data_IF_216055972350
#
_entry.id   IF_216055972350
#
_cell.length_a   1.000
_cell.length_b   1.000
_cell.length_c   1.000
_cell.angle_alpha   90.00
_cell.angle_beta   90.00
_cell.angle_gamma   90.00
#
_symmetry.space_group_name_H-M   'P 1'
#
loop_
_entity.id
_entity.type
_entity.pdbx_description
1 polymer ?
#
# COMPACT_ATOMS: atom_id res chain seq x y z
N UNK A 1 11.33 -5.15 -8.67
CA UNK A 1 10.07 -5.95 -8.54
C UNK A 1 9.95 -6.40 -6.79
N UNK A 2 10.86 -7.38 -6.60
CA UNK A 2 10.84 -7.66 -4.92
C UNK A 2 10.67 -6.63 -4.23
N UNK A 3 11.78 -5.58 -4.47
CA UNK A 3 11.86 -4.18 -3.28
C UNK A 3 10.59 -3.99 -3.12
N UNK A 4 9.69 -3.53 -4.49
CA UNK A 4 8.24 -2.97 -4.65
C UNK A 4 7.35 -3.83 -3.83
N UNK A 5 7.31 -4.98 -4.10
CA UNK A 5 6.17 -6.14 -3.46
C UNK A 5 6.47 -5.80 -1.60
N UNK A 6 8.01 -6.42 -1.24
CA UNK A 6 8.57 -6.08 0.09
C UNK A 6 7.71 -5.04 0.78
N UNK A 7 8.01 -3.29 -0.05
CA UNK A 7 7.66 -2.39 0.60
C UNK A 7 6.30 -1.87 0.73
N UNK A 8 5.80 -2.35 -0.04
CA UNK A 8 3.90 -1.85 -0.54
C UNK A 8 3.32 -3.59 0.73
N UNK A 9 3.52 -4.17 0.80
CA UNK A 9 3.06 -5.29 1.77
C UNK A 9 3.30 -5.01 3.14
N UNK A 10 4.58 -4.63 3.07
CA UNK A 10 5.42 -3.98 4.64
C UNK A 10 3.82 -3.02 5.20
N UNK A 11 3.85 -1.64 4.15
CA UNK A 11 3.03 -0.65 4.48
C UNK A 11 1.68 -0.88 4.32
N UNK A 12 0.73 -1.95 3.44
CA UNK A 12 0.09 -2.14 3.48
C UNK A 12 -0.65 -3.10 5.02
N UNK A 13 -0.02 -4.28 5.12
CA UNK A 13 -0.46 -4.78 5.97
C UNK A 13 -0.15 -4.09 7.23
N UNK A 14 0.78 -3.35 7.60
CA UNK A 14 0.77 -2.16 8.79
C UNK A 14 -0.53 -1.40 8.79
N UNK A 15 -1.15 -0.50 7.67
CA UNK A 15 -2.15 0.26 7.00
C UNK A 15 -3.47 -0.71 7.93
N UNK A 16 -3.75 -2.21 6.89
CA UNK A 16 -5.02 -3.01 7.69
C UNK A 16 -4.96 -3.44 9.01
N UNK A 17 -3.82 -3.51 9.69
CA UNK A 17 -4.08 -4.44 10.76
C UNK A 17 -3.87 -3.35 11.91
N UNK A 18 -3.46 -1.99 12.05
CA UNK A 18 -3.03 -1.52 13.03
C UNK A 18 -4.16 -0.09 12.86
N UNK A 19 -4.79 0.76 11.30
CA UNK A 19 -5.77 1.82 11.49
C UNK A 19 -6.66 1.69 12.66
N UNK A 20 -7.49 0.66 12.54
CA UNK A 20 -8.48 -0.07 13.20
C UNK A 20 -8.39 0.24 14.74
N UNK A 21 -7.01 -0.17 14.73
CA UNK A 21 -6.73 -0.53 16.55
C UNK A 21 -6.61 1.30 16.71
N UNK A 22 -5.39 1.54 16.02
CA UNK A 22 -5.37 3.45 16.68
C UNK A 22 -6.45 4.25 16.76
N UNK A 23 -7.23 3.90 16.06
CA UNK A 23 -8.55 4.49 15.97
C UNK A 23 -9.35 4.45 17.41
N UNK A 24 -9.35 3.23 17.60
CA UNK A 24 -9.89 2.95 19.30
C UNK A 24 -9.23 3.56 20.49
N UNK A 25 -7.78 3.44 20.56
CA UNK A 25 -6.87 3.88 20.79
C UNK A 25 -6.50 5.66 21.04
N UNK A 26 -7.31 6.29 20.36
CA UNK A 26 -7.44 7.24 20.31
C UNK A 26 -8.61 7.64 20.86
N UNK A 27 -10.04 7.00 20.91
CA UNK A 27 -10.78 7.01 21.59
C UNK A 27 -11.97 7.13 20.89
N UNK A 28 -12.04 6.25 20.01
CA UNK A 28 -13.35 6.02 18.95
C UNK A 28 -13.52 5.00 19.39
N UNK A 29 -15.10 4.18 19.22
CA UNK A 29 -15.42 3.15 19.15
C UNK A 29 -15.13 2.25 19.02
N UNK A 30 -15.28 0.76 19.03
CA UNK A 30 -14.59 -0.07 18.08
C UNK A 30 -15.79 -0.24 16.59
N UNK A 31 -16.83 0.23 16.68
CA UNK A 31 -17.97 0.41 15.25
C UNK A 31 -17.04 1.31 14.48
N UNK A 32 -16.82 2.21 14.56
CA UNK A 32 -16.04 3.52 13.92
C UNK A 32 -14.11 2.85 13.88
N UNK A 33 -13.56 2.08 14.22
CA UNK A 33 -12.53 1.80 13.65
C UNK A 33 -12.75 0.56 12.71
N UNK A 34 -13.73 -0.28 12.95
CA UNK A 34 -14.16 -1.20 11.65
C UNK A 34 -14.65 -0.58 10.75
N UNK A 35 -15.09 0.56 10.77
CA UNK A 35 -15.67 1.19 9.65
C UNK A 35 -14.50 1.91 9.06
N UNK A 36 -13.88 2.28 9.45
CA UNK A 36 -12.40 3.08 8.61
C UNK A 36 -11.54 1.65 8.10
N UNK A 37 -11.32 0.44 8.24
CA UNK A 37 -10.97 -0.56 7.70
C UNK A 37 -12.01 -1.20 6.77
N UNK A 38 -13.27 -1.06 6.44
CA UNK A 38 -14.53 -1.39 5.64
C UNK A 38 -14.02 -0.35 4.41
N UNK A 39 -14.08 1.11 5.16
CA UNK A 39 -14.06 2.30 3.93
C UNK A 39 -12.48 2.24 3.12
N UNK A 40 -11.09 1.86 3.82
CA UNK A 40 -10.15 0.94 3.23
C UNK A 40 -10.21 0.41 2.12
N UNK A 41 -10.76 -0.71 2.31
CA UNK A 41 -10.69 -1.53 1.92
C UNK A 41 -12.05 -1.42 0.21
N UNK A 42 -12.79 -0.74 0.57
CA UNK A 42 -13.64 0.11 -0.43
C UNK A 42 -13.20 0.89 -1.40
N UNK A 43 -12.32 1.93 -0.84
CA UNK A 43 -11.75 2.93 -1.72
C UNK A 43 -10.74 1.80 -2.22
N UNK A 44 -10.31 0.21 -2.24
CA UNK A 44 -8.87 -0.62 -2.26
C UNK A 44 -9.45 -0.93 -3.52
N UNK A 45 -10.71 -1.45 -3.35
CA UNK A 45 -11.95 -2.09 -4.55
C UNK A 45 -11.97 -1.07 -5.94
N UNK A 46 -12.22 0.13 -5.34
CA UNK A 46 -11.98 1.55 -6.83
C UNK A 46 -10.90 1.23 -6.72
N UNK A 47 -9.97 1.28 -6.37
CA UNK A 47 -9.00 1.95 -7.13
C UNK A 47 -8.06 0.88 -8.10
N UNK A 48 -8.23 -0.72 -7.31
CA UNK A 48 -7.85 -1.93 -8.32
C UNK A 48 -8.65 -1.87 -9.52
N UNK A 49 -10.18 -1.55 -9.73
CA UNK A 49 -10.50 -1.03 -10.76
C UNK A 49 -10.27 -0.09 -11.73
N UNK A 50 -9.84 0.95 -11.31
CA UNK A 50 -9.30 2.32 -11.77
C UNK A 50 -8.07 2.15 -12.24
N UNK A 51 -6.85 1.25 -11.85
CA UNK A 51 -5.86 0.76 -11.94
C UNK A 51 -6.19 -0.16 -13.20
N UNK A 52 -6.67 -1.16 -13.13
CA UNK A 52 -7.20 -1.61 -14.32
C UNK A 52 -7.66 -1.00 -15.21
N UNK A 53 -8.27 -0.24 -15.97
CA UNK A 53 -9.28 0.69 -16.55
C UNK A 53 -7.86 1.63 -17.38
N UNK A 54 -7.30 2.19 -16.18
CA UNK A 54 -6.15 3.19 -16.47
C UNK A 54 -5.10 2.30 -17.09
N UNK A 55 -4.58 1.03 -17.01
CA UNK A 55 -3.52 0.63 -17.29
C UNK A 55 -3.78 -0.12 -18.94
N UNK A 56 -5.19 0.03 -19.23
CA UNK A 56 -5.33 -0.51 -20.75
C UNK A 56 -4.97 0.67 -21.97
N UNK A 57 -4.94 1.90 -20.88
CA UNK A 57 -4.42 2.99 -21.57
C UNK A 57 -3.57 3.95 -21.51
N UNK A 58 -2.63 3.51 -20.31
CA UNK A 58 -1.78 3.80 -19.92
C UNK A 58 -0.22 3.33 -19.70
N UNK A 59 0.82 3.27 -19.87
CA UNK A 59 2.07 2.81 -19.48
C UNK A 59 1.92 2.32 -17.60
N UNK A 60 1.41 1.38 -17.35
CA UNK A 60 1.34 0.24 -16.02
C UNK A 60 2.61 0.86 -14.88
N UNK A 61 3.46 1.03 -15.61
CA UNK A 61 4.98 1.17 -14.45
C UNK A 61 4.90 2.51 -14.61
N UNK A 62 4.51 3.46 -15.13
CA UNK A 62 4.04 4.94 -14.56
C UNK A 62 3.05 5.37 -13.37
N UNK A 63 1.81 4.11 -13.45
CA UNK A 63 0.75 4.69 -12.81
C UNK A 63 0.97 4.20 -11.44
N UNK A 64 1.59 2.84 -11.52
CA UNK A 64 2.70 2.40 -10.92
C UNK A 64 3.02 3.31 -9.59
N UNK A 65 4.19 3.70 -10.13
CA UNK A 65 4.64 5.20 -9.84
C UNK A 65 4.38 6.06 -9.00
N UNK A 66 3.33 6.67 -9.38
CA UNK A 66 1.84 7.53 -9.25
C UNK A 66 1.26 7.53 -8.02
N UNK A 67 0.87 5.61 -7.72
CA UNK A 67 0.41 5.35 -7.33
C UNK A 67 0.98 4.96 -5.82
N UNK A 68 2.06 4.65 -5.99
CA UNK A 68 3.41 4.64 -5.00
C UNK A 68 3.29 6.28 -4.06
N UNK A 69 3.48 7.31 -4.67
CA UNK A 69 3.82 8.48 -4.39
C UNK A 69 2.24 9.22 -4.20
N UNK A 70 1.40 8.99 -4.43
CA UNK A 70 0.15 9.20 -3.55
C UNK A 70 -0.39 8.22 -2.43
N UNK A 71 0.01 7.00 -2.64
CA UNK A 71 0.12 6.43 -1.13
C UNK A 71 1.02 6.86 0.00
N UNK A 72 2.04 7.30 -0.17
CA UNK A 72 2.97 8.28 0.73
C UNK A 72 2.17 9.27 0.86
N UNK A 73 1.48 10.44 0.29
CA UNK A 73 0.48 11.32 0.29
C UNK A 73 -0.02 11.05 1.59
N UNK A 74 -1.39 9.82 1.21
CA UNK A 74 -2.20 10.08 1.88
C UNK A 74 -1.90 8.97 3.14
N UNK A 75 -0.93 8.35 3.46
CA UNK A 75 -0.49 7.71 4.62
C UNK A 75 0.38 8.90 5.69
N UNK A 76 0.89 9.90 4.93
CA UNK A 76 1.35 10.94 5.86
C UNK A 76 -0.05 11.96 6.11
N UNK A 77 -0.76 12.34 5.50
CA UNK A 77 -2.17 12.81 5.50
C UNK A 77 -2.66 12.38 6.48
N UNK A 78 -2.92 10.30 6.55
CA UNK A 78 -3.42 10.62 7.88
C UNK A 78 -3.01 10.26 9.11
N UNK A 79 -1.51 10.50 8.90
CA UNK A 79 -1.24 9.84 10.53
C UNK A 79 -0.60 11.44 11.12
N UNK A 80 -1.30 12.32 10.33
CA UNK A 80 -1.07 13.66 10.82
C UNK A 80 -2.45 14.85 11.10
N UNK A 81 -3.59 13.89 10.74
CA UNK A 81 -4.98 14.14 11.01
C UNK A 81 -5.20 13.81 12.38
N UNK A 82 -5.39 15.46 13.31
CA UNK A 82 -6.54 14.84 14.01
C UNK A 82 -7.70 15.47 13.82
N UNK A 83 -8.79 14.72 13.01
CA UNK A 83 -9.72 15.35 12.73
C UNK A 83 -11.08 14.54 13.10
N UNK A 84 -12.25 14.46 12.31
CA UNK A 84 -13.65 14.27 12.57
C UNK A 84 -14.06 13.11 12.29
N UNK A 85 -14.42 11.92 12.73
CA UNK A 85 -14.35 10.68 12.00
C UNK A 85 -14.62 10.51 10.63
N UNK A 86 -15.19 11.32 9.91
CA UNK A 86 -15.88 11.72 8.63
C UNK A 86 -14.42 11.96 7.31
N UNK A 87 -13.76 12.35 7.93
CA UNK A 87 -12.18 12.88 7.70
C UNK A 87 -11.33 11.33 7.65
N UNK A 88 -11.34 11.14 8.53
CA UNK A 88 -10.45 9.88 8.59
C UNK A 88 -11.00 8.45 8.02
N UNK A 89 -12.49 8.07 7.66
CA UNK A 89 -12.83 7.39 6.84
C UNK A 89 -12.77 7.90 5.45
N UNK A 90 -12.32 9.31 5.05
CA UNK A 90 -12.48 9.41 3.50
C UNK A 90 -10.98 9.32 3.41
N UNK A 91 -9.92 10.01 4.22
CA UNK A 91 -8.68 9.61 4.10
C UNK A 91 -7.69 7.80 4.30
N UNK A 92 -9.18 7.29 4.96
CA UNK A 92 -8.67 5.69 5.08
C UNK A 92 -9.37 4.92 3.69
N UNK A 93 -10.21 5.36 2.69
CA UNK A 93 -10.43 4.95 1.07
C UNK A 93 -9.78 5.74 0.80
N UNK A 94 -9.20 6.58 1.07
CA UNK A 94 -8.40 7.08 -0.56
C UNK A 94 -6.79 6.23 -0.49
N UNK A 95 -6.08 5.90 0.87
CA UNK A 95 -5.17 5.23 1.36
C UNK A 95 -5.19 3.85 0.52
N UNK A 96 -6.41 3.27 0.67
CA UNK A 96 -7.08 1.66 0.48
C UNK A 96 -6.83 1.93 -1.25
N UNK A 97 -7.33 2.81 -1.62
CA UNK A 97 -7.79 3.14 -3.26
C UNK A 97 -5.96 3.17 -4.08
N UNK A 98 -5.28 4.13 -3.15
CA UNK A 98 -3.62 4.02 -4.08
C UNK A 98 -2.85 2.43 -3.97
N UNK A 99 -2.96 2.39 -2.39
CA UNK A 99 -2.09 1.08 -2.23
C UNK A 99 -2.70 -0.14 -2.83
N UNK A 100 -3.84 -0.48 -2.97
CA UNK A 100 -4.60 -1.87 -3.28
C UNK A 100 -4.23 -1.61 -4.84
N UNK A 101 -4.63 0.14 -5.46
CA UNK A 101 -4.56 -0.19 -6.53
C UNK A 101 -2.88 -0.13 -7.40
N UNK A 102 -2.27 0.38 -6.12
CA UNK A 102 -0.22 0.20 -6.54
C UNK A 102 -0.18 -1.80 -6.93
N UNK A 103 -0.64 -2.43 -5.69
CA UNK A 103 -0.63 -3.48 -5.53
C UNK A 103 -1.23 -4.46 -7.11
N UNK A 104 -2.56 -3.90 -7.89
CA UNK A 104 -3.11 -4.70 -8.82
C UNK A 104 -1.83 -4.08 -9.73
N UNK A 105 -1.38 -3.13 -9.84
CA UNK A 105 -0.46 -2.23 -11.05
C UNK A 105 0.80 -3.67 -10.79
N UNK A 106 1.47 -3.93 -9.42
CA UNK A 106 2.59 -5.10 -9.59
C UNK A 106 2.63 -6.20 -9.69
N UNK A 107 1.02 -6.75 -9.97
CA UNK A 107 0.53 -7.69 -10.71
C UNK A 107 0.32 -7.82 -11.96
N UNK A 108 0.12 -6.94 -12.08
CA UNK A 108 0.45 -6.87 -13.70
C UNK A 108 1.86 -6.63 -14.61
N UNK A 109 2.63 -6.07 -14.29
CA UNK A 109 3.78 -6.34 -14.43
C UNK A 109 4.90 -7.08 -14.24
N UNK A 110 4.37 -7.53 -13.17
CA UNK A 110 5.19 -8.82 -12.50
C UNK A 110 5.29 -10.43 -13.36
N UNK A 111 4.58 -10.70 -14.15
CA UNK A 111 4.47 -11.40 -15.47
C UNK A 111 5.12 -11.01 -16.56
N UNK A 112 5.39 -10.08 -16.95
CA UNK A 112 5.75 -9.29 -18.20
C UNK A 112 7.13 -9.08 -17.59
N UNK A 113 7.77 -9.28 -16.62
CA UNK A 113 9.14 -9.06 -16.32
C UNK A 113 9.81 -10.54 -16.47
N UNK A 114 9.33 -11.94 -16.90
CA UNK A 114 9.98 -13.24 -16.68
C UNK A 114 9.09 -13.50 -17.80
N UNK A 115 10.81 -14.45 -18.37
CA UNK A 115 9.67 -15.68 -19.66
C UNK A 115 9.24 -16.42 -19.31
N UNK A 116 8.49 -16.85 -20.20
CA UNK A 116 7.12 -18.25 -19.95
C UNK A 116 7.28 -19.31 -19.09
N UNK A 117 8.57 -19.70 -19.13
CA UNK A 117 9.19 -20.98 -18.49
C UNK A 117 9.73 -20.77 -16.99
N UNK A 118 10.06 -18.99 -16.38
CA UNK A 118 10.37 -18.70 -15.32
C UNK A 118 9.12 -18.26 -14.97
N UNK A 119 8.27 -18.06 -14.88
CA UNK A 119 6.96 -16.50 -15.01
C UNK A 119 6.17 -16.87 -13.92
N UNK A 120 6.01 -18.13 -13.49
CA UNK A 120 5.34 -18.53 -12.47
C UNK A 120 6.04 -18.42 -11.39
N UNK A 121 7.30 -18.88 -11.44
CA UNK A 121 8.22 -18.87 -10.25
C UNK A 121 8.90 -17.22 -9.73
N UNK A 122 9.19 -16.81 -10.78
CA UNK A 122 9.54 -15.62 -10.31
C UNK A 122 8.55 -14.37 -9.74
N UNK A 123 7.38 -14.80 -10.54
CA UNK A 123 6.37 -13.88 -10.04
C UNK A 123 5.95 -14.35 -8.37
N UNK A 124 5.55 -15.71 -8.08
CA UNK A 124 5.76 -16.55 -7.23
C UNK A 124 6.79 -15.99 -6.06
N UNK A 125 8.04 -16.03 -6.24
CA UNK A 125 9.20 -15.56 -5.32
C UNK A 125 8.57 -14.11 -4.80
N UNK A 126 8.39 -13.36 -5.74
CA UNK A 126 8.21 -11.80 -5.91
C UNK A 126 7.63 -11.72 -4.73
N UNK A 127 6.46 -12.00 -4.88
CA UNK A 127 5.09 -11.81 -4.01
C UNK A 127 5.48 -13.13 -2.82
N UNK A 128 6.00 -14.23 -2.72
CA UNK A 128 7.34 -14.82 -1.58
C UNK A 128 8.12 -13.54 -0.40
N UNK A 129 8.51 -13.12 -0.82
CA UNK A 129 9.21 -12.20 -0.55
C UNK A 129 8.56 -10.81 -0.27
N UNK A 130 7.00 -9.91 -0.92
CA UNK A 130 6.80 -9.64 0.12
C UNK A 130 5.84 -9.81 0.97
N UNK A 131 5.48 -11.36 1.07
CA UNK A 131 5.11 -11.69 2.66
C UNK A 131 5.54 -11.36 3.59
N UNK A 132 7.36 -11.50 3.50
CA UNK A 132 8.07 -11.11 4.82
C UNK A 132 7.79 -9.94 4.99
N UNK A 133 7.43 -8.88 4.09
CA UNK A 133 7.05 -7.45 4.77
C UNK A 133 5.51 -7.70 5.25
N UNK A 134 4.74 -8.48 4.69
CA UNK A 134 3.14 -8.49 5.48
C UNK A 134 3.67 -8.73 6.85
N UNK A 135 4.43 -10.26 7.23
CA UNK A 135 4.52 -10.74 8.49
C UNK A 135 5.42 -9.94 9.30
N UNK A 136 6.03 -8.83 9.37
CA UNK A 136 6.60 -7.77 9.92
C UNK A 136 6.14 -6.95 10.45
N UNK A 137 5.32 -6.28 9.15
CA UNK A 137 4.29 -4.71 9.52
C UNK A 137 4.09 -4.94 10.75
N UNK A 138 3.06 -6.04 10.87
CA UNK A 138 1.89 -5.58 12.36
C UNK A 138 2.80 -5.41 13.70
N UNK A 139 4.13 -6.70 13.92
CA UNK A 139 5.20 -6.38 14.67
C UNK A 139 6.07 -5.08 15.30
N UNK A 140 6.69 -5.08 13.85
CA UNK A 140 7.35 -3.81 13.91
C UNK A 140 6.65 -2.39 14.38
N UNK A 141 5.08 -2.47 13.96
CA UNK A 141 4.06 -1.45 14.60
C UNK A 141 3.97 -1.71 15.93
N UNK A 142 3.80 -2.50 16.33
CA UNK A 142 3.63 -3.29 17.90
C UNK A 142 4.52 -2.71 18.71
N UNK A 143 5.89 -2.76 18.49
CA UNK A 143 6.98 -2.45 18.81
C UNK A 143 7.05 -0.79 18.52
N UNK A 144 6.96 -0.42 18.18
CA UNK A 144 6.24 1.01 18.00
C UNK A 144 5.74 1.81 18.95
N UNK A 145 4.61 1.15 19.55
CA UNK A 145 3.60 1.55 19.67
C UNK A 145 4.12 1.34 21.19
N UNK A 146 4.55 0.04 22.02
CA UNK A 146 5.04 -0.12 22.96
C UNK A 146 6.17 0.74 23.32
N UNK A 147 6.88 1.45 22.50
CA UNK A 147 7.74 2.13 22.60
C UNK A 147 7.31 3.73 22.49
N UNK A 148 6.15 3.75 22.75
CA UNK A 148 5.05 5.32 23.05
C UNK A 148 5.91 6.41 21.52
N UNK A 149 6.15 6.18 20.49
CA UNK A 149 6.15 6.72 19.00
C UNK A 149 4.76 7.67 18.82
N UNK A 150 5.01 8.40 18.54
CA UNK A 150 3.90 9.20 17.82
C UNK A 150 3.47 8.20 17.03
N UNK A 151 1.38 8.28 16.98
CA UNK A 151 0.91 7.77 15.72
C UNK A 151 1.41 8.10 14.54
N UNK A 152 2.00 9.91 14.10
CA UNK A 152 2.42 10.69 13.11
C UNK A 152 3.94 9.57 12.57
N UNK A 153 4.59 9.57 13.30
CA UNK A 153 6.01 8.66 13.06
C UNK A 153 5.84 7.84 13.02
N UNK A 154 5.29 6.97 13.70
CA UNK A 154 4.47 5.56 13.00
C UNK A 154 4.07 5.35 11.61
N UNK A 155 3.05 5.96 11.22
CA UNK A 155 2.62 6.26 9.59
C UNK A 155 3.64 6.39 9.25
N UNK A 156 4.54 7.83 9.18
CA UNK A 156 5.71 8.22 8.43
C UNK A 156 6.86 7.16 8.00
N UNK A 157 7.08 6.38 9.28
CA UNK A 157 7.80 4.93 8.99
C UNK A 157 7.61 4.40 8.13
N UNK A 158 5.93 3.66 7.89
CA UNK A 158 5.70 2.46 7.05
C UNK A 158 5.51 3.46 5.90
N UNK A 159 5.22 4.70 5.76
CA UNK A 159 5.31 5.46 4.18
C UNK A 159 6.63 5.44 3.86
N UNK A 160 7.82 5.39 4.62
CA UNK A 160 9.00 6.16 3.82
C UNK A 160 9.27 4.64 2.84
N UNK A 161 9.56 3.28 2.83
CA UNK A 161 9.66 2.17 2.11
C UNK A 161 8.72 2.17 0.73
N UNK A 162 7.75 3.06 0.43
CA UNK A 162 7.13 3.32 -0.57
C UNK A 162 7.66 4.22 -1.39
N UNK A 163 8.28 4.84 -0.48
CA UNK A 163 9.47 6.25 -1.29
C UNK A 163 10.46 5.94 -2.46
N UNK A 164 11.10 4.50 -1.86
CA UNK A 164 11.96 3.61 -2.31
C UNK A 164 11.33 2.82 -3.73
N UNK A 165 10.15 2.31 -3.25
CA UNK A 165 9.58 1.33 -4.42
C UNK A 165 9.12 2.38 -5.22
N UNK A 166 8.56 3.56 -5.00
CA UNK A 166 8.31 4.52 -6.15
C UNK A 166 9.73 4.68 -7.37
N UNK A 167 10.41 4.94 -7.20
CA UNK A 167 11.75 5.31 -7.83
C UNK A 167 12.23 3.70 -8.17
N UNK A 168 12.32 2.64 -7.33
CA UNK A 168 12.26 1.35 -7.90
C UNK A 168 11.62 0.91 -9.49
N UNK A 169 10.06 1.03 -8.84
CA UNK A 169 9.13 0.84 -9.95
C UNK A 169 9.58 1.90 -11.11
N UNK A 170 10.19 2.66 -11.17
CA UNK A 170 10.24 3.57 -12.51
C UNK A 170 11.46 2.92 -13.21
N UNK A 171 12.37 2.60 -12.45
CA UNK A 171 13.67 1.76 -13.11
C UNK A 171 13.04 0.36 -13.66
N UNK A 172 12.19 -0.30 -13.33
CA UNK A 172 11.88 -1.45 -13.99
C UNK A 172 11.62 -1.34 -15.51
N UNK A 173 12.14 -1.90 -16.06
CA UNK A 173 12.88 -2.08 -17.33
C UNK A 173 11.62 -2.95 -18.14
N UNK A 174 10.56 -2.81 -18.45
CA UNK A 174 9.24 -3.38 -19.27
C UNK A 174 9.47 -3.33 -20.48
N UNK A 175 9.40 -4.68 -21.13
CA UNK A 175 8.92 -5.09 -22.67
C UNK A 175 7.88 -4.07 -23.61
N UNK A 176 8.01 -3.56 -24.58
CA UNK A 176 7.70 -2.61 -25.45
C UNK A 176 6.17 -2.37 -25.12
N UNK A 177 5.55 -3.88 -25.56
CA UNK A 177 4.31 -3.97 -24.84
C UNK A 177 3.68 -3.13 -23.68
N UNK A 178 4.10 -2.71 -22.84
CA UNK A 178 3.92 -2.60 -21.41
C UNK A 178 4.14 -0.96 -21.26
N UNK A 179 4.64 -0.37 -22.47
CA UNK A 179 5.18 1.00 -21.66
C UNK A 179 4.49 2.57 -21.84
#
# INVERSE_FOLDING_TARGET
LWSCYLALMFSFYFVVSWTPKLLVEAGLSTSQGISAGATLQAGGLIGALVMGLLGSRYAVKKLVAWFFSLSVVSILAYGWVDGELAVLLILSAIMGFFLIGAMIGLYTIGPALYDSTSRVTGVGLAIGVGRLGAIAAPFVGGLMLEANLDVSVIYALFAAPLILAGFAARAITVPIAFR
#
